data_IF_734746449689
#
_entry.id   IF_734746449689
#
_cell.length_a   1.000
_cell.length_b   1.000
_cell.length_c   1.000
_cell.angle_alpha   90.00
_cell.angle_beta   90.00
_cell.angle_gamma   90.00
#
_symmetry.space_group_name_H-M   'P 1'
#
loop_
_entity.id
_entity.type
_entity.pdbx_description
1 polymer ?
2 non-polymer ?
3 non-polymer ?
4 water ?
#
# COMPACT_ATOMS: atom_id res chain seq x y z
N UNK A 17 -25.61 -8.79 -15.16
CA UNK A 17 -24.14 -8.54 -15.15
C UNK A 17 -23.73 -7.59 -14.02
N UNK A 18 -23.58 -8.13 -12.79
CA UNK A 18 -23.29 -7.32 -11.60
C UNK A 18 -21.90 -6.67 -11.62
N UNK A 19 -21.78 -5.55 -10.90
CA UNK A 19 -20.50 -4.84 -10.74
C UNK A 19 -20.21 -4.59 -9.25
N UNK A 20 -18.94 -4.32 -8.95
CA UNK A 20 -18.51 -3.97 -7.59
C UNK A 20 -17.91 -2.58 -7.59
N UNK A 21 -18.33 -1.74 -6.64
CA UNK A 21 -17.80 -0.39 -6.48
C UNK A 21 -16.73 -0.37 -5.39
N UNK A 22 -15.51 0.02 -5.76
CA UNK A 22 -14.40 0.09 -4.81
C UNK A 22 -14.09 1.55 -4.48
N UNK A 23 -14.15 1.88 -3.20
CA UNK A 23 -13.94 3.24 -2.73
C UNK A 23 -12.70 3.34 -1.83
N UNK A 24 -11.94 4.41 -2.02
CA UNK A 24 -10.78 4.72 -1.18
C UNK A 24 -10.78 6.20 -0.83
N UNK A 25 -11.20 6.50 0.41
CA UNK A 25 -11.21 7.87 0.88
C UNK A 25 -9.92 8.23 1.58
N UNK A 26 -8.99 8.80 0.83
CA UNK A 26 -7.69 9.21 1.36
C UNK A 26 -7.78 10.49 2.19
N UNK A 27 -6.62 11.08 2.44
CA UNK A 27 -6.55 12.30 3.24
C UNK A 27 -7.12 13.53 2.52
N UNK A 28 -6.98 13.56 1.20
CA UNK A 28 -7.40 14.72 0.41
C UNK A 28 -8.27 14.37 -0.81
N UNK A 29 -8.59 13.09 -0.98
CA UNK A 29 -9.30 12.61 -2.16
C UNK A 29 -10.25 11.43 -1.92
N UNK A 30 -11.03 11.10 -2.94
CA UNK A 30 -11.82 9.87 -2.95
C UNK A 30 -11.55 9.12 -4.27
N UNK A 31 -10.66 8.14 -4.20
CA UNK A 31 -10.34 7.31 -5.37
C UNK A 31 -11.36 6.18 -5.49
N UNK A 32 -11.98 6.07 -6.66
CA UNK A 32 -12.98 5.02 -6.88
C UNK A 32 -12.72 4.20 -8.14
N UNK A 33 -13.31 3.00 -8.18
CA UNK A 33 -13.22 2.10 -9.33
C UNK A 33 -14.43 1.17 -9.38
N UNK A 34 -14.95 0.96 -10.58
CA UNK A 34 -16.07 0.04 -10.81
C UNK A 34 -15.55 -1.19 -11.54
N UNK A 35 -15.70 -2.35 -10.91
CA UNK A 35 -15.17 -3.60 -11.46
C UNK A 35 -16.27 -4.62 -11.77
N UNK A 36 -16.13 -5.26 -12.93
CA UNK A 36 -17.07 -6.29 -13.37
C UNK A 36 -16.84 -7.59 -12.62
N UNK A 37 -17.92 -8.20 -12.14
CA UNK A 37 -17.84 -9.44 -11.36
C UNK A 37 -17.34 -10.61 -12.21
N UNK A 38 -17.73 -10.64 -13.47
CA UNK A 38 -17.41 -11.74 -14.38
C UNK A 38 -15.91 -11.88 -14.66
N UNK A 39 -15.23 -10.75 -14.85
CA UNK A 39 -13.83 -10.75 -15.28
C UNK A 39 -12.89 -9.96 -14.35
N UNK A 40 -13.48 -9.28 -13.37
CA UNK A 40 -12.73 -8.40 -12.43
C UNK A 40 -12.00 -7.24 -13.12
N UNK A 41 -12.52 -6.83 -14.27
CA UNK A 41 -11.94 -5.75 -15.06
C UNK A 41 -12.47 -4.39 -14.63
N UNK A 42 -11.68 -3.35 -14.86
CA UNK A 42 -12.10 -1.98 -14.54
C UNK A 42 -12.95 -1.41 -15.68
N UNK A 43 -14.20 -1.09 -15.37
CA UNK A 43 -15.12 -0.48 -16.34
C UNK A 43 -15.15 1.03 -16.19
N UNK A 44 -14.84 1.51 -14.99
CA UNK A 44 -14.80 2.93 -14.68
C UNK A 44 -13.86 3.18 -13.50
N UNK A 45 -13.13 4.29 -13.58
CA UNK A 45 -12.22 4.71 -12.50
C UNK A 45 -12.13 6.23 -12.47
N UNK A 46 -11.83 6.78 -11.29
CA UNK A 46 -11.70 8.22 -11.13
C UNK A 46 -11.23 8.65 -9.76
N UNK A 47 -11.26 9.97 -9.52
CA UNK A 47 -10.80 10.57 -8.28
C UNK A 47 -11.52 11.90 -8.00
N UNK A 48 -11.96 12.07 -6.75
CA UNK A 48 -12.58 13.31 -6.30
C UNK A 48 -11.58 14.12 -5.48
N UNK A 49 -10.62 14.72 -6.17
CA UNK A 49 -9.47 15.39 -5.56
C UNK A 49 -9.82 16.76 -4.98
N UNK A 50 -9.04 17.20 -3.98
CA UNK A 50 -9.19 18.50 -3.35
C UNK A 50 -10.33 18.56 -2.34
N UNK A 51 -10.41 17.54 -1.50
CA UNK A 51 -11.48 17.43 -0.51
C UNK A 51 -11.33 18.44 0.63
N UNK A 52 -12.48 18.95 1.10
CA UNK A 52 -12.55 19.95 2.17
C UNK A 52 -11.89 21.31 1.86
N UNK A 53 -11.55 21.51 0.58
CA UNK A 53 -10.96 22.78 0.12
C UNK A 53 -11.86 23.43 -0.93
N UNK A 54 -11.71 24.75 -1.10
CA UNK A 54 -12.58 25.54 -1.98
C UNK A 54 -12.32 25.32 -3.48
N UNK A 55 -11.93 24.10 -3.84
CA UNK A 55 -11.59 23.75 -5.22
C UNK A 55 -11.84 22.27 -5.55
N UNK A 56 -12.79 21.66 -4.84
CA UNK A 56 -13.09 20.23 -5.00
C UNK A 56 -13.61 19.92 -6.40
N UNK A 57 -12.97 18.95 -7.06
CA UNK A 57 -13.34 18.55 -8.43
C UNK A 57 -13.34 17.02 -8.61
N UNK A 58 -14.12 16.56 -9.57
CA UNK A 58 -14.30 15.14 -9.84
C UNK A 58 -13.84 14.78 -11.26
N UNK A 59 -12.65 14.17 -11.36
CA UNK A 59 -12.11 13.75 -12.65
C UNK A 59 -12.25 12.24 -12.87
N UNK A 60 -12.84 11.88 -14.00
CA UNK A 60 -13.12 10.48 -14.32
C UNK A 60 -12.35 10.04 -15.57
N UNK A 61 -11.72 8.86 -15.50
CA UNK A 61 -11.05 8.22 -16.64
C UNK A 61 -10.03 9.07 -17.41
N UNK A 62 -9.69 10.23 -16.84
CA UNK A 62 -8.81 11.18 -17.51
C UNK A 62 -9.52 12.09 -18.50
N UNK A 63 -10.85 12.08 -18.47
CA UNK A 63 -11.66 12.95 -19.33
C UNK A 63 -12.03 14.27 -18.64
N UNK A 64 -13.07 14.92 -19.14
CA UNK A 64 -13.53 16.21 -18.61
C UNK A 64 -13.93 16.14 -17.13
N UNK A 65 -13.24 16.92 -16.27
CA UNK A 65 -13.50 16.91 -14.84
C UNK A 65 -14.59 17.90 -14.41
N UNK A 66 -15.63 17.37 -13.76
CA UNK A 66 -16.66 18.19 -13.12
C UNK A 66 -16.12 18.79 -11.83
N UNK A 67 -16.86 19.73 -11.23
CA UNK A 67 -16.37 20.42 -10.03
C UNK A 67 -17.14 20.11 -8.74
N UNK A 68 -18.15 20.93 -8.46
CA UNK A 68 -18.83 20.96 -7.14
C UNK A 68 -17.82 21.25 -6.03
N UNK A 69 -17.33 22.49 -5.99
CA UNK A 69 -16.25 22.91 -5.11
C UNK A 69 -16.62 22.88 -3.62
N UNK A 70 -15.60 22.75 -2.77
CA UNK A 70 -15.75 22.62 -1.31
C UNK A 70 -16.91 21.72 -0.85
N UNK A 71 -17.06 20.59 -1.52
CA UNK A 71 -18.09 19.61 -1.17
C UNK A 71 -17.56 18.64 -0.12
N UNK A 72 -18.45 18.23 0.78
CA UNK A 72 -18.12 17.27 1.83
C UNK A 72 -17.98 15.85 1.29
N UNK A 73 -17.47 14.95 2.13
CA UNK A 73 -17.26 13.54 1.77
C UNK A 73 -18.54 12.84 1.31
N UNK A 74 -19.67 13.19 1.91
CA UNK A 74 -20.96 12.62 1.56
C UNK A 74 -21.45 13.08 0.19
N UNK A 75 -21.27 14.37 -0.10
CA UNK A 75 -21.71 14.97 -1.36
C UNK A 75 -20.80 14.60 -2.54
N UNK A 76 -19.52 14.41 -2.26
CA UNK A 76 -18.55 14.02 -3.28
C UNK A 76 -18.79 12.60 -3.79
N UNK A 77 -19.22 11.72 -2.89
CA UNK A 77 -19.62 10.36 -3.26
C UNK A 77 -20.98 10.38 -3.93
N UNK A 78 -21.84 11.33 -3.53
CA UNK A 78 -23.16 11.51 -4.13
C UNK A 78 -23.06 12.04 -5.56
N UNK A 79 -21.98 12.80 -5.82
CA UNK A 79 -21.68 13.29 -7.16
C UNK A 79 -21.31 12.14 -8.10
N UNK A 80 -20.50 11.21 -7.59
CA UNK A 80 -20.12 10.00 -8.31
C UNK A 80 -21.35 9.09 -8.51
N UNK A 81 -22.17 8.99 -7.47
CA UNK A 81 -23.39 8.18 -7.51
C UNK A 81 -24.35 8.59 -8.62
N UNK A 82 -24.42 9.89 -8.90
CA UNK A 82 -25.24 10.43 -9.98
C UNK A 82 -24.65 10.08 -11.34
N UNK A 83 -23.33 10.03 -11.41
CA UNK A 83 -22.60 9.65 -12.63
C UNK A 83 -22.74 8.16 -12.94
N UNK A 84 -23.03 7.37 -11.92
CA UNK A 84 -23.24 5.94 -12.08
C UNK A 84 -24.63 5.66 -12.68
N UNK A 85 -25.62 6.45 -12.27
CA UNK A 85 -26.98 6.33 -12.81
C UNK A 85 -27.05 6.90 -14.22
N UNK A 86 -26.20 7.89 -14.50
CA UNK A 86 -26.09 8.49 -15.83
C UNK A 86 -25.57 7.49 -16.86
N UNK A 87 -24.80 6.52 -16.39
CA UNK A 87 -24.23 5.48 -17.25
C UNK A 87 -24.89 4.12 -17.02
N UNK A 88 -26.10 4.15 -16.46
CA UNK A 88 -26.95 2.97 -16.26
C UNK A 88 -26.25 1.77 -15.60
N UNK A 89 -25.60 2.01 -14.46
CA UNK A 89 -24.94 0.94 -13.72
C UNK A 89 -25.17 1.01 -12.21
N UNK A 90 -26.02 1.94 -11.77
CA UNK A 90 -26.46 2.03 -10.38
C UNK A 90 -27.26 0.78 -9.99
N UNK A 91 -28.12 0.33 -10.90
CA UNK A 91 -28.92 -0.88 -10.69
C UNK A 91 -28.09 -2.17 -10.75
N UNK A 92 -26.82 -2.05 -11.14
CA UNK A 92 -25.95 -3.21 -11.29
C UNK A 92 -24.92 -3.35 -10.16
N UNK A 93 -24.85 -2.35 -9.28
CA UNK A 93 -23.95 -2.37 -8.13
C UNK A 93 -24.42 -3.40 -7.11
N UNK A 94 -23.77 -4.56 -7.10
CA UNK A 94 -24.13 -5.66 -6.20
C UNK A 94 -23.38 -5.57 -4.87
N UNK A 95 -22.16 -5.06 -4.93
CA UNK A 95 -21.27 -5.02 -3.76
C UNK A 95 -20.48 -3.71 -3.74
N UNK A 96 -20.09 -3.28 -2.54
CA UNK A 96 -19.25 -2.09 -2.38
C UNK A 96 -18.09 -2.36 -1.42
N UNK A 97 -16.87 -2.16 -1.91
CA UNK A 97 -15.66 -2.34 -1.11
C UNK A 97 -15.10 -1.03 -0.60
N UNK A 98 -14.71 -1.02 0.67
CA UNK A 98 -14.08 0.14 1.30
C UNK A 98 -12.71 -0.25 1.81
N UNK A 99 -11.69 0.49 1.38
CA UNK A 99 -10.35 0.27 1.94
C UNK A 99 -10.21 1.07 3.23
N UNK A 100 -9.79 0.38 4.28
CA UNK A 100 -9.58 1.00 5.58
C UNK A 100 -8.08 1.03 5.86
N UNK A 101 -7.59 2.16 6.32
CA UNK A 101 -6.16 2.34 6.57
C UNK A 101 -5.64 1.52 7.75
N UNK A 102 -6.43 1.47 8.83
CA UNK A 102 -5.99 0.83 10.06
C UNK A 102 -7.07 -0.04 10.68
N UNK A 103 -6.73 -1.29 10.98
CA UNK A 103 -7.66 -2.24 11.59
C UNK A 103 -7.25 -2.72 12.97
N UNK A 104 -6.18 -2.14 13.50
CA UNK A 104 -5.66 -2.47 14.83
C UNK A 104 -5.42 -3.96 15.04
N UNK A 105 -5.74 -4.43 16.24
CA UNK A 105 -5.70 -5.86 16.56
C UNK A 105 -7.08 -6.49 16.34
N UNK A 106 -8.08 -5.66 16.05
CA UNK A 106 -9.47 -6.10 15.95
C UNK A 106 -9.82 -6.81 14.63
N UNK A 107 -9.06 -6.53 13.58
CA UNK A 107 -9.37 -7.07 12.25
C UNK A 107 -8.24 -7.91 11.66
N UNK A 108 -8.55 -9.17 11.39
CA UNK A 108 -7.55 -10.09 10.82
C UNK A 108 -7.90 -10.49 9.39
N UNK A 109 -9.13 -10.16 8.97
CA UNK A 109 -9.59 -10.44 7.61
C UNK A 109 -10.64 -9.41 7.18
N UNK A 110 -11.05 -9.49 5.91
CA UNK A 110 -12.10 -8.61 5.39
C UNK A 110 -13.47 -9.03 5.94
N UNK A 111 -14.29 -8.05 6.27
CA UNK A 111 -15.62 -8.29 6.85
C UNK A 111 -16.73 -7.56 6.12
N UNK A 112 -17.95 -8.08 6.27
CA UNK A 112 -19.17 -7.39 5.86
C UNK A 112 -19.39 -6.25 6.86
N UNK A 113 -19.68 -5.06 6.34
CA UNK A 113 -19.87 -3.89 7.20
C UNK A 113 -21.23 -3.94 7.91
N UNK A 114 -21.18 -3.90 9.23
CA UNK A 114 -22.37 -3.81 10.08
C UNK A 114 -22.15 -2.72 11.12
N UNK A 115 -23.15 -2.44 11.95
CA UNK A 115 -23.03 -1.45 13.02
C UNK A 115 -21.87 -1.76 13.98
N UNK A 116 -21.65 -3.06 14.21
CA UNK A 116 -20.53 -3.53 15.04
C UNK A 116 -19.18 -3.13 14.43
N UNK A 117 -19.05 -3.31 13.12
CA UNK A 117 -17.81 -3.02 12.41
C UNK A 117 -17.49 -1.52 12.45
N UNK A 118 -18.52 -0.70 12.25
CA UNK A 118 -18.38 0.76 12.30
C UNK A 118 -17.87 1.22 13.67
N UNK A 119 -18.41 0.62 14.73
CA UNK A 119 -17.96 0.90 16.10
C UNK A 119 -16.49 0.53 16.27
N UNK A 120 -16.12 -0.63 15.74
CA UNK A 120 -14.76 -1.16 15.87
C UNK A 120 -13.71 -0.36 15.10
N UNK A 121 -14.07 0.08 13.89
CA UNK A 121 -13.20 0.96 13.10
C UNK A 121 -13.03 2.32 13.79
N UNK A 122 -14.11 2.77 14.44
CA UNK A 122 -14.08 4.02 15.20
C UNK A 122 -13.23 3.87 16.47
N UNK A 123 -13.16 2.64 16.99
CA UNK A 123 -12.34 2.33 18.17
C UNK A 123 -10.84 2.37 17.87
N UNK A 124 -10.44 1.85 16.71
CA UNK A 124 -9.03 1.82 16.31
C UNK A 124 -8.60 3.07 15.53
N UNK A 125 -9.55 3.98 15.31
CA UNK A 125 -9.30 5.24 14.61
C UNK A 125 -8.20 6.13 15.23
N UNK A 126 -8.08 6.18 16.56
CA UNK A 126 -6.97 6.94 17.16
C UNK A 126 -5.57 6.53 16.69
N UNK A 127 -5.42 5.29 16.22
CA UNK A 127 -4.13 4.79 15.70
C UNK A 127 -3.74 5.42 14.37
N UNK A 128 -4.74 5.82 13.58
CA UNK A 128 -4.52 6.57 12.35
C UNK A 128 -5.66 7.60 12.17
N UNK A 129 -5.56 8.73 12.88
CA UNK A 129 -6.66 9.72 12.93
C UNK A 129 -7.02 10.33 11.57
N UNK A 130 -6.00 10.77 10.82
CA UNK A 130 -6.22 11.42 9.54
C UNK A 130 -6.98 10.54 8.54
N UNK A 131 -6.53 9.29 8.41
CA UNK A 131 -6.98 8.41 7.34
C UNK A 131 -8.24 7.61 7.67
N UNK A 132 -8.34 7.10 8.91
CA UNK A 132 -9.50 6.31 9.33
C UNK A 132 -10.83 7.07 9.37
N UNK A 133 -10.78 8.32 9.83
CA UNK A 133 -11.98 9.15 9.88
C UNK A 133 -12.50 9.50 8.49
N UNK A 134 -11.58 9.61 7.54
CA UNK A 134 -11.95 9.79 6.13
C UNK A 134 -12.63 8.53 5.58
N UNK A 135 -12.12 7.36 5.99
CA UNK A 135 -12.72 6.07 5.61
C UNK A 135 -14.12 5.90 6.17
N UNK A 136 -14.29 6.29 7.44
CA UNK A 136 -15.59 6.25 8.11
C UNK A 136 -16.60 7.18 7.45
N UNK A 137 -16.13 8.35 7.01
CA UNK A 137 -16.93 9.30 6.26
C UNK A 137 -17.34 8.69 4.92
N UNK A 138 -16.44 7.90 4.34
CA UNK A 138 -16.70 7.19 3.08
C UNK A 138 -17.70 6.06 3.24
N UNK A 139 -17.61 5.35 4.36
CA UNK A 139 -18.58 4.30 4.70
C UNK A 139 -19.96 4.91 4.89
N UNK A 140 -20.03 5.95 5.72
CA UNK A 140 -21.26 6.65 6.05
C UNK A 140 -22.05 7.10 4.82
N UNK A 141 -21.34 7.70 3.86
CA UNK A 141 -21.93 8.16 2.61
C UNK A 141 -22.47 7.02 1.75
N UNK A 142 -21.65 5.98 1.55
CA UNK A 142 -22.02 4.84 0.73
C UNK A 142 -23.21 4.07 1.30
N UNK A 143 -23.32 4.03 2.63
CA UNK A 143 -24.46 3.40 3.29
C UNK A 143 -25.75 4.18 3.02
N UNK A 144 -25.63 5.50 2.99
CA UNK A 144 -26.74 6.39 2.65
C UNK A 144 -27.21 6.16 1.20
N UNK A 145 -26.28 6.27 0.26
CA UNK A 145 -26.60 6.25 -1.17
C UNK A 145 -26.93 4.85 -1.72
N UNK A 146 -26.51 3.82 -1.00
CA UNK A 146 -26.73 2.44 -1.42
C UNK A 146 -27.17 1.59 -0.21
N UNK A 147 -28.46 1.63 0.14
CA UNK A 147 -28.96 1.00 1.37
C UNK A 147 -29.08 -0.52 1.29
N UNK A 148 -29.53 -1.03 0.14
CA UNK A 148 -29.74 -2.46 -0.04
C UNK A 148 -28.51 -3.16 -0.63
N UNK A 149 -27.40 -2.44 -0.72
CA UNK A 149 -26.16 -2.99 -1.26
C UNK A 149 -25.22 -3.42 -0.15
N UNK A 150 -24.85 -4.70 -0.17
CA UNK A 150 -23.84 -5.24 0.74
C UNK A 150 -22.53 -4.46 0.63
N UNK A 151 -21.95 -4.13 1.79
CA UNK A 151 -20.71 -3.37 1.83
C UNK A 151 -19.64 -4.08 2.65
N UNK A 152 -18.41 -4.05 2.14
CA UNK A 152 -17.29 -4.81 2.70
C UNK A 152 -16.15 -3.87 3.09
N UNK A 153 -15.53 -4.14 4.25
CA UNK A 153 -14.38 -3.38 4.70
C UNK A 153 -13.11 -4.20 4.52
N UNK A 154 -12.13 -3.62 3.84
CA UNK A 154 -10.84 -4.26 3.61
C UNK A 154 -9.73 -3.43 4.24
N UNK A 155 -8.96 -4.06 5.13
CA UNK A 155 -8.00 -3.34 5.97
C UNK A 155 -6.56 -3.47 5.47
N UNK A 156 -5.83 -2.36 5.50
CA UNK A 156 -4.42 -2.31 5.11
C UNK A 156 -3.51 -3.06 6.08
N UNK A 157 -4.03 -3.35 7.26
CA UNK A 157 -3.24 -3.92 8.34
C UNK A 157 -3.52 -5.40 8.59
N UNK A 158 -4.69 -5.86 8.16
CA UNK A 158 -5.20 -7.19 8.53
C UNK A 158 -4.30 -8.36 8.13
N UNK A 159 -3.58 -8.23 7.02
CA UNK A 159 -2.69 -9.29 6.54
C UNK A 159 -1.48 -9.52 7.44
N UNK A 160 -1.03 -8.46 8.12
CA UNK A 160 0.14 -8.54 8.98
C UNK A 160 -0.17 -9.04 10.40
N UNK A 161 -1.43 -9.41 10.64
CA UNK A 161 -1.84 -9.85 11.98
C UNK A 161 -1.33 -11.23 12.39
N UNK A 162 -0.81 -11.98 11.41
CA UNK A 162 -0.20 -13.28 11.68
C UNK A 162 1.21 -13.16 12.29
N UNK A 163 1.66 -11.92 12.48
CA UNK A 163 2.98 -11.65 13.07
C UNK A 163 3.07 -12.06 14.54
N UNK A 164 4.20 -12.64 14.91
CA UNK A 164 4.47 -13.05 16.29
C UNK A 164 4.92 -11.85 17.13
N UNK A 165 4.70 -11.89 18.46
CA UNK A 165 5.10 -10.80 19.34
C UNK A 165 6.53 -10.31 19.12
N UNK A 166 7.45 -11.25 18.93
CA UNK A 166 8.85 -10.95 18.65
C UNK A 166 9.02 -10.03 17.44
N UNK A 167 8.12 -10.18 16.47
CA UNK A 167 8.19 -9.43 15.22
C UNK A 167 7.46 -8.08 15.28
N UNK A 168 6.49 -7.96 16.19
CA UNK A 168 5.69 -6.73 16.26
C UNK A 168 5.93 -5.83 17.48
N UNK A 169 6.57 -6.37 18.51
CA UNK A 169 6.87 -5.59 19.71
C UNK A 169 8.04 -4.64 19.48
N UNK A 170 7.94 -3.45 20.10
CA UNK A 170 9.05 -2.50 20.13
C UNK A 170 9.85 -2.70 21.41
N UNK A 171 11.03 -2.09 21.46
CA UNK A 171 11.91 -2.18 22.62
C UNK A 171 11.46 -1.33 23.79
N UNK A 172 10.43 -0.52 23.57
CA UNK A 172 9.86 0.37 24.59
C UNK A 172 9.35 -0.40 25.83
N UNK A 173 9.15 0.32 26.95
CA UNK A 173 8.54 -0.31 28.13
C UNK A 173 7.21 -0.98 27.81
N UNK A 174 6.96 -2.10 28.48
CA UNK A 174 5.77 -2.94 28.24
C UNK A 174 4.46 -2.17 28.30
N UNK A 175 4.35 -1.25 29.25
CA UNK A 175 3.13 -0.46 29.46
C UNK A 175 2.59 0.19 28.17
N UNK A 176 3.50 0.69 27.34
CA UNK A 176 3.13 1.33 26.07
C UNK A 176 2.40 0.38 25.11
N UNK A 177 2.75 -0.90 25.14
CA UNK A 177 2.08 -1.89 24.32
C UNK A 177 0.71 -2.28 24.89
N UNK A 178 0.71 -2.78 26.13
CA UNK A 178 -0.50 -3.33 26.75
C UNK A 178 -1.58 -2.27 27.03
N UNK A 179 -1.16 -1.08 27.46
CA UNK A 179 -2.09 -0.03 27.86
C UNK A 179 -2.35 1.05 26.79
N UNK A 180 -1.52 1.10 25.74
CA UNK A 180 -1.68 2.11 24.68
C UNK A 180 -1.70 1.53 23.26
N UNK A 181 -1.38 0.25 23.12
CA UNK A 181 -1.45 -0.44 21.83
C UNK A 181 -0.30 -0.12 20.88
N UNK A 182 0.84 0.30 21.43
CA UNK A 182 2.03 0.61 20.63
C UNK A 182 2.72 -0.68 20.19
N UNK A 183 2.61 -0.98 18.90
CA UNK A 183 3.20 -2.16 18.29
C UNK A 183 3.32 -1.95 16.78
N UNK A 184 4.08 -2.81 16.12
CA UNK A 184 4.15 -2.83 14.67
C UNK A 184 2.81 -3.31 14.11
N UNK A 185 2.32 -2.61 13.10
CA UNK A 185 1.12 -3.04 12.38
C UNK A 185 1.43 -3.36 10.93
N UNK A 186 2.20 -2.49 10.29
CA UNK A 186 2.57 -2.66 8.89
C UNK A 186 1.42 -2.35 7.95
N UNK A 187 1.75 -1.94 6.74
CA UNK A 187 0.75 -1.52 5.77
C UNK A 187 0.97 -2.13 4.39
N UNK A 188 0.16 -1.72 3.42
CA UNK A 188 0.13 -2.33 2.09
C UNK A 188 -0.27 -3.81 2.13
N UNK A 189 -0.94 -4.20 3.22
CA UNK A 189 -1.34 -5.58 3.46
C UNK A 189 -2.16 -6.21 2.34
N UNK A 190 -3.05 -5.41 1.75
CA UNK A 190 -3.89 -5.85 0.63
C UNK A 190 -3.04 -6.13 -0.61
N UNK A 191 -2.08 -5.24 -0.87
CA UNK A 191 -1.11 -5.43 -1.96
C UNK A 191 -0.21 -6.64 -1.71
N UNK A 192 0.39 -6.70 -0.52
CA UNK A 192 1.25 -7.80 -0.12
C UNK A 192 0.54 -9.14 -0.22
N UNK A 193 -0.70 -9.18 0.28
CA UNK A 193 -1.54 -10.37 0.19
C UNK A 193 -1.82 -10.77 -1.26
N UNK A 194 -2.31 -9.83 -2.07
CA UNK A 194 -2.64 -10.10 -3.47
C UNK A 194 -1.44 -10.64 -4.24
N UNK A 195 -0.33 -9.91 -4.18
CA UNK A 195 0.91 -10.27 -4.88
C UNK A 195 1.40 -11.67 -4.47
N UNK A 196 1.26 -11.99 -3.19
CA UNK A 196 1.60 -13.31 -2.66
C UNK A 196 0.82 -14.43 -3.34
N UNK A 197 -0.52 -14.33 -3.33
CA UNK A 197 -1.39 -15.35 -3.92
C UNK A 197 -1.02 -15.57 -5.39
N UNK A 198 -0.73 -14.47 -6.08
CA UNK A 198 -0.34 -14.50 -7.49
C UNK A 198 1.03 -15.13 -7.70
N UNK A 199 1.92 -14.94 -6.72
CA UNK A 199 3.29 -15.46 -6.80
C UNK A 199 3.36 -16.97 -6.70
N UNK A 200 2.36 -17.58 -6.06
CA UNK A 200 2.31 -19.04 -5.94
C UNK A 200 2.02 -19.72 -7.28
N UNK A 201 1.24 -19.06 -8.13
CA UNK A 201 0.96 -19.59 -9.47
C UNK A 201 2.12 -19.38 -10.43
N UNK A 202 2.68 -18.16 -10.43
CA UNK A 202 3.79 -17.81 -11.34
C UNK A 202 5.06 -18.61 -11.07
N UNK A 203 5.34 -18.87 -9.79
CA UNK A 203 6.56 -19.58 -9.39
C UNK A 203 6.32 -21.06 -9.16
N UNK A 204 5.09 -21.51 -9.42
CA UNK A 204 4.64 -22.88 -9.17
C UNK A 204 5.09 -23.38 -7.79
N UNK A 205 4.70 -22.61 -6.76
CA UNK A 205 5.06 -22.92 -5.39
C UNK A 205 3.89 -23.48 -4.62
N UNK A 206 4.18 -24.30 -3.62
CA UNK A 206 3.18 -24.75 -2.67
C UNK A 206 3.09 -23.70 -1.57
N UNK A 207 1.89 -23.13 -1.41
CA UNK A 207 1.64 -22.08 -0.43
C UNK A 207 1.98 -22.53 1.00
N UNK A 208 1.68 -23.79 1.32
CA UNK A 208 1.91 -24.33 2.66
C UNK A 208 3.38 -24.60 2.97
N UNK A 209 4.21 -24.65 1.93
CA UNK A 209 5.67 -24.74 2.09
C UNK A 209 6.37 -23.71 1.17
N UNK A 210 6.29 -22.44 1.57
CA UNK A 210 6.85 -21.35 0.78
C UNK A 210 7.41 -20.22 1.63
N UNK A 211 8.36 -19.48 1.06
CA UNK A 211 8.96 -18.32 1.69
C UNK A 211 9.20 -17.23 0.66
N UNK A 212 8.44 -16.14 0.78
CA UNK A 212 8.51 -15.03 -0.18
C UNK A 212 8.89 -13.72 0.48
N UNK A 213 9.56 -12.86 -0.30
CA UNK A 213 9.77 -11.47 0.08
C UNK A 213 9.07 -10.61 -0.96
N UNK A 214 8.14 -9.78 -0.51
CA UNK A 214 7.44 -8.88 -1.40
C UNK A 214 7.87 -7.44 -1.15
N UNK A 215 8.42 -6.82 -2.18
CA UNK A 215 8.84 -5.43 -2.12
C UNK A 215 7.82 -4.55 -2.83
N UNK A 216 6.90 -3.98 -2.05
CA UNK A 216 5.95 -3.01 -2.58
C UNK A 216 6.62 -1.64 -2.59
N UNK A 217 6.90 -1.15 -3.79
CA UNK A 217 7.68 0.07 -3.97
C UNK A 217 6.90 1.11 -4.76
N UNK A 218 6.53 2.18 -4.07
CA UNK A 218 5.91 3.35 -4.70
C UNK A 218 6.32 4.58 -3.90
N UNK A 219 5.45 5.60 -3.90
CA UNK A 219 5.64 6.77 -3.05
C UNK A 219 5.64 6.33 -1.58
N UNK A 220 4.77 5.37 -1.27
CA UNK A 220 4.80 4.66 0.00
C UNK A 220 5.35 3.27 -0.28
N UNK A 221 6.35 2.86 0.49
CA UNK A 221 7.06 1.62 0.23
C UNK A 221 7.28 0.78 1.49
N UNK A 222 7.11 -0.54 1.34
CA UNK A 222 7.26 -1.48 2.44
C UNK A 222 7.70 -2.85 1.94
N UNK A 223 8.41 -3.58 2.79
CA UNK A 223 8.79 -4.96 2.53
C UNK A 223 7.92 -5.86 3.40
N UNK A 224 7.63 -7.06 2.90
CA UNK A 224 6.88 -8.06 3.66
C UNK A 224 7.41 -9.46 3.40
N UNK A 225 7.65 -10.20 4.48
CA UNK A 225 8.03 -11.60 4.39
C UNK A 225 6.78 -12.48 4.56
N UNK A 226 6.54 -13.33 3.58
CA UNK A 226 5.39 -14.23 3.61
C UNK A 226 5.85 -15.68 3.73
N UNK A 227 5.80 -16.21 4.95
CA UNK A 227 6.13 -17.61 5.20
C UNK A 227 4.84 -18.44 5.19
N UNK A 228 4.84 -19.50 4.39
CA UNK A 228 3.73 -20.45 4.31
C UNK A 228 2.34 -19.81 4.16
N UNK A 229 2.28 -18.75 3.36
CA UNK A 229 1.04 -18.02 3.12
C UNK A 229 0.71 -16.94 4.14
N UNK A 230 1.51 -16.85 5.20
CA UNK A 230 1.27 -15.89 6.27
C UNK A 230 2.35 -14.83 6.36
N UNK A 231 1.95 -13.60 6.65
CA UNK A 231 2.89 -12.51 6.89
C UNK A 231 3.61 -12.72 8.22
N UNK A 232 4.94 -12.78 8.17
CA UNK A 232 5.75 -13.00 9.37
C UNK A 232 6.60 -11.80 9.75
N UNK A 233 6.78 -10.87 8.82
CA UNK A 233 7.51 -9.62 9.06
C UNK A 233 7.15 -8.60 7.99
N UNK A 234 7.14 -7.33 8.39
CA UNK A 234 6.89 -6.23 7.46
C UNK A 234 7.60 -4.95 7.92
N UNK A 235 8.06 -4.15 6.95
CA UNK A 235 8.99 -3.03 7.22
C UNK A 235 8.35 -1.82 7.91
N UNK A 236 7.11 -1.49 7.54
CA UNK A 236 6.39 -0.40 8.21
C UNK A 236 5.96 -0.84 9.60
N UNK A 237 5.76 0.14 10.50
CA UNK A 237 5.48 -0.17 11.89
C UNK A 237 4.08 0.17 12.35
N UNK A 238 3.99 0.94 13.43
CA UNK A 238 2.71 1.46 13.92
C UNK A 238 2.18 2.48 12.92
N UNK A 239 3.10 3.23 12.32
CA UNK A 239 2.78 4.20 11.29
C UNK A 239 3.48 3.81 9.99
N UNK A 240 3.10 4.44 8.86
CA UNK A 240 3.82 4.22 7.60
C UNK A 240 5.21 4.87 7.54
N UNK A 241 5.71 5.35 8.68
CA UNK A 241 6.99 6.06 8.72
C UNK A 241 8.22 5.19 8.96
N UNK A 242 8.02 3.91 9.29
CA UNK A 242 9.15 3.03 9.58
C UNK A 242 9.54 2.15 8.40
N UNK A 243 10.81 1.79 8.33
CA UNK A 243 11.31 0.85 7.35
C UNK A 243 12.09 1.50 6.24
N UNK A 244 11.63 1.27 5.00
CA UNK A 244 12.29 1.78 3.81
C UNK A 244 12.23 3.30 3.73
N UNK A 245 13.26 3.89 3.15
CA UNK A 245 13.20 5.28 2.72
C UNK A 245 12.22 5.33 1.56
N UNK A 246 11.43 6.40 1.49
CA UNK A 246 10.36 6.50 0.50
C UNK A 246 10.44 7.80 -0.31
N UNK A 247 9.33 8.17 -0.94
CA UNK A 247 9.25 9.41 -1.73
C UNK A 247 9.47 10.65 -0.88
N UNK A 248 8.61 10.82 0.12
CA UNK A 248 8.69 11.98 1.02
C UNK A 248 9.01 11.57 2.46
N UNK A 249 8.97 10.27 2.73
CA UNK A 249 9.21 9.75 4.07
C UNK A 249 10.64 9.23 4.22
N UNK A 250 11.26 9.56 5.35
CA UNK A 250 12.66 9.23 5.62
C UNK A 250 12.95 7.74 5.76
N UNK A 251 11.98 7.01 6.30
CA UNK A 251 12.18 5.60 6.64
C UNK A 251 12.81 5.45 8.01
N UNK A 252 13.56 4.36 8.19
CA UNK A 252 14.28 4.10 9.45
C UNK A 252 15.18 5.28 9.80
N UNK A 253 14.98 5.83 10.99
CA UNK A 253 15.77 6.96 11.46
C UNK A 253 16.07 6.85 12.96
N UNK A 254 17.33 7.09 13.31
CA UNK A 254 17.81 7.10 14.69
C UNK A 254 17.02 8.12 15.50
N UNK A 255 16.38 7.65 16.57
CA UNK A 255 15.61 8.53 17.46
C UNK A 255 16.53 9.43 18.28
N UNK A 256 17.74 8.95 18.56
CA UNK A 256 18.76 9.74 19.23
C UNK A 256 19.21 10.90 18.37
N UNK A 257 19.20 10.71 17.06
CA UNK A 257 19.51 11.77 16.10
C UNK A 257 18.40 12.81 16.05
N UNK A 258 17.15 12.33 16.13
CA UNK A 258 15.98 13.21 16.10
C UNK A 258 15.90 14.09 17.34
N UNK A 259 16.29 13.52 18.48
CA UNK A 259 16.33 14.26 19.74
C UNK A 259 17.42 15.32 19.73
N UNK A 260 18.55 14.97 19.10
CA UNK A 260 19.69 15.88 18.95
C UNK A 260 19.35 17.07 18.06
N UNK A 261 18.68 16.79 16.94
CA UNK A 261 18.23 17.84 16.02
C UNK A 261 17.27 18.81 16.71
N UNK A 262 16.38 18.26 17.53
CA UNK A 262 15.40 19.04 18.29
C UNK A 262 16.07 20.05 19.24
N UNK A 263 17.18 19.62 19.84
CA UNK A 263 17.94 20.46 20.78
C UNK A 263 18.71 21.57 20.06
N UNK A 264 19.05 21.31 18.80
CA UNK A 264 19.89 22.23 18.03
C UNK A 264 19.09 23.28 17.26
N UNK A 265 18.04 22.84 16.58
CA UNK A 265 17.22 23.72 15.74
C UNK A 265 16.02 24.31 16.50
N UNK A 266 15.77 23.81 17.70
CA UNK A 266 14.66 24.28 18.53
C UNK A 266 13.30 23.76 18.06
N UNK A 267 13.31 22.81 17.15
CA UNK A 267 12.08 22.23 16.60
C UNK A 267 11.45 21.23 17.56
N UNK A 268 10.12 21.13 17.53
CA UNK A 268 9.39 20.17 18.36
C UNK A 268 9.14 18.87 17.59
N UNK A 269 8.60 17.87 18.28
CA UNK A 269 8.31 16.57 17.68
C UNK A 269 7.23 16.68 16.60
N UNK A 270 6.27 17.58 16.81
CA UNK A 270 5.23 17.86 15.82
C UNK A 270 5.80 18.52 14.58
N UNK A 271 6.81 19.38 14.77
CA UNK A 271 7.50 20.03 13.67
C UNK A 271 8.29 19.01 12.85
N UNK A 272 9.04 18.16 13.56
CA UNK A 272 9.86 17.12 12.94
C UNK A 272 9.02 16.02 12.29
N UNK A 273 7.80 15.85 12.75
CA UNK A 273 6.86 14.91 12.15
C UNK A 273 6.61 15.25 10.67
N UNK A 274 6.37 16.54 10.42
CA UNK A 274 6.14 17.04 9.05
C UNK A 274 7.39 16.90 8.19
N UNK A 275 8.55 17.19 8.78
CA UNK A 275 9.84 17.06 8.11
C UNK A 275 10.09 15.62 7.68
N UNK A 276 9.85 14.68 8.60
CA UNK A 276 10.08 13.25 8.36
C UNK A 276 9.04 12.67 7.39
N UNK A 277 7.80 13.12 7.50
CA UNK A 277 6.69 12.56 6.73
C UNK A 277 6.54 13.16 5.32
N UNK A 278 6.89 14.44 5.16
CA UNK A 278 6.58 15.16 3.92
C UNK A 278 7.77 15.82 3.22
N UNK A 279 8.85 16.08 3.95
CA UNK A 279 9.99 16.79 3.40
C UNK A 279 11.25 15.93 3.25
N UNK A 280 11.15 14.65 3.60
CA UNK A 280 12.30 13.76 3.62
C UNK A 280 12.32 12.79 2.44
N UNK A 281 12.94 11.63 2.63
CA UNK A 281 13.01 10.57 1.63
C UNK A 281 13.81 10.93 0.39
N UNK A 282 13.28 10.55 -0.77
CA UNK A 282 13.88 10.88 -2.06
C UNK A 282 13.85 12.38 -2.30
N UNK A 283 12.76 13.02 -1.87
CA UNK A 283 12.60 14.46 -1.96
C UNK A 283 13.64 15.17 -1.10
N UNK A 284 13.85 14.64 0.11
CA UNK A 284 14.76 15.23 1.08
C UNK A 284 16.21 15.27 0.63
N UNK A 285 16.74 14.12 0.24
CA UNK A 285 18.15 13.99 -0.14
C UNK A 285 18.47 14.74 -1.43
N UNK A 286 17.73 14.44 -2.49
CA UNK A 286 17.98 15.03 -3.81
C UNK A 286 17.67 16.52 -3.88
N UNK A 287 16.63 16.93 -3.15
CA UNK A 287 16.17 18.32 -3.18
C UNK A 287 15.62 18.71 -4.54
N UNK A 288 14.93 17.76 -5.17
CA UNK A 288 14.45 17.91 -6.55
C UNK A 288 13.02 17.41 -6.69
N UNK A 289 12.82 16.11 -6.44
CA UNK A 289 11.50 15.48 -6.54
C UNK A 289 11.43 14.16 -5.77
N UNK A 290 10.20 13.74 -5.47
CA UNK A 290 9.95 12.42 -4.90
C UNK A 290 9.78 11.38 -6.01
N UNK A 291 9.52 11.86 -7.22
CA UNK A 291 9.31 11.01 -8.39
C UNK A 291 10.63 10.40 -8.87
N UNK A 292 10.62 9.09 -9.12
CA UNK A 292 11.83 8.37 -9.56
C UNK A 292 12.22 8.64 -11.02
N UNK A 293 11.22 8.72 -11.90
CA UNK A 293 11.48 8.98 -13.32
C UNK A 293 12.24 10.29 -13.53
N UNK A 294 11.98 11.25 -12.64
CA UNK A 294 12.70 12.53 -12.63
C UNK A 294 14.15 12.32 -12.20
N UNK A 295 14.34 11.56 -11.11
CA UNK A 295 15.66 11.37 -10.52
C UNK A 295 16.55 10.44 -11.34
N UNK A 296 15.94 9.45 -12.00
CA UNK A 296 16.65 8.55 -12.90
C UNK A 296 17.27 9.33 -14.07
N UNK A 297 16.51 10.30 -14.58
CA UNK A 297 16.97 11.17 -15.65
C UNK A 297 17.97 12.21 -15.12
N UNK A 298 17.73 12.68 -13.91
CA UNK A 298 18.62 13.65 -13.25
C UNK A 298 20.02 13.06 -13.06
N UNK A 299 20.09 11.81 -12.61
CA UNK A 299 21.35 11.09 -12.47
C UNK A 299 21.99 10.83 -13.83
N UNK A 300 21.17 10.49 -14.81
CA UNK A 300 21.62 10.32 -16.21
C UNK A 300 22.27 11.61 -16.72
N UNK A 301 21.78 12.75 -16.21
CA UNK A 301 22.32 14.06 -16.56
C UNK A 301 23.43 14.52 -15.59
N UNK A 302 23.90 13.61 -14.75
CA UNK A 302 25.05 13.87 -13.87
C UNK A 302 24.76 14.58 -12.56
N UNK A 303 23.49 14.59 -12.13
CA UNK A 303 23.12 15.17 -10.85
C UNK A 303 23.63 14.27 -9.73
N UNK A 304 24.40 14.86 -8.81
CA UNK A 304 25.06 14.10 -7.74
C UNK A 304 24.08 13.63 -6.65
N UNK A 305 23.26 14.56 -6.15
CA UNK A 305 22.32 14.26 -5.06
C UNK A 305 21.19 13.30 -5.45
N UNK A 306 20.84 13.27 -6.74
CA UNK A 306 19.82 12.37 -7.25
C UNK A 306 20.32 10.94 -7.24
N UNK A 307 21.58 10.77 -7.64
CA UNK A 307 22.25 9.47 -7.64
C UNK A 307 22.35 8.92 -6.22
N UNK A 308 22.68 9.79 -5.26
CA UNK A 308 22.81 9.40 -3.86
C UNK A 308 21.47 9.02 -3.24
N UNK A 309 20.42 9.74 -3.63
CA UNK A 309 19.06 9.45 -3.16
C UNK A 309 18.59 8.08 -3.64
N UNK A 310 18.88 7.77 -4.91
CA UNK A 310 18.53 6.47 -5.49
C UNK A 310 19.36 5.34 -4.89
N UNK A 311 20.66 5.57 -4.73
CA UNK A 311 21.59 4.58 -4.19
C UNK A 311 21.31 4.25 -2.72
N UNK A 312 20.87 5.26 -1.97
CA UNK A 312 20.43 5.08 -0.58
C UNK A 312 19.12 4.30 -0.56
N UNK A 313 18.16 4.75 -1.37
CA UNK A 313 16.88 4.07 -1.57
C UNK A 313 17.10 2.58 -1.85
N UNK A 314 17.95 2.28 -2.84
CA UNK A 314 18.31 0.92 -3.20
C UNK A 314 18.96 0.18 -2.03
N UNK A 315 19.88 0.84 -1.34
CA UNK A 315 20.61 0.24 -0.23
C UNK A 315 19.68 -0.20 0.90
N UNK A 316 18.76 0.69 1.27
CA UNK A 316 17.82 0.42 2.37
C UNK A 316 16.76 -0.63 2.00
N UNK A 317 16.46 -0.76 0.72
CA UNK A 317 15.57 -1.82 0.24
C UNK A 317 16.25 -3.18 0.37
N UNK A 318 17.51 -3.27 -0.04
CA UNK A 318 18.28 -4.52 0.02
C UNK A 318 18.53 -4.96 1.46
N UNK A 319 18.72 -3.99 2.35
CA UNK A 319 18.96 -4.23 3.77
C UNK A 319 17.72 -4.83 4.41
N UNK A 320 16.56 -4.28 4.11
CA UNK A 320 15.30 -4.78 4.65
C UNK A 320 14.85 -6.08 4.00
N UNK A 321 15.00 -6.20 2.68
CA UNK A 321 14.67 -7.44 1.99
C UNK A 321 15.42 -8.61 2.64
N UNK A 322 16.74 -8.48 2.73
CA UNK A 322 17.60 -9.49 3.35
C UNK A 322 17.31 -9.68 4.84
N UNK A 323 16.94 -8.59 5.51
CA UNK A 323 16.54 -8.62 6.91
C UNK A 323 15.27 -9.44 7.13
N UNK A 324 14.27 -9.17 6.30
CA UNK A 324 12.98 -9.88 6.34
C UNK A 324 13.12 -11.35 5.95
N UNK A 325 14.18 -11.68 5.22
CA UNK A 325 14.43 -13.06 4.78
C UNK A 325 14.75 -13.98 5.96
N UNK A 326 15.22 -13.41 7.05
CA UNK A 326 15.53 -14.16 8.27
C UNK A 326 14.29 -14.80 8.90
N UNK A 327 13.12 -14.20 8.66
CA UNK A 327 11.85 -14.70 9.17
C UNK A 327 11.28 -15.86 8.33
N UNK A 328 12.13 -16.45 7.48
CA UNK A 328 11.73 -17.58 6.65
C UNK A 328 12.61 -18.78 6.91
N UNK A 329 12.02 -19.97 6.80
CA UNK A 329 12.79 -21.21 6.86
C UNK A 329 13.60 -21.39 5.58
N UNK A 330 13.05 -20.89 4.48
CA UNK A 330 13.67 -20.98 3.15
C UNK A 330 13.17 -19.83 2.29
N UNK A 331 14.06 -19.24 1.50
CA UNK A 331 13.70 -18.17 0.58
C UNK A 331 13.55 -18.68 -0.84
N UNK A 332 12.33 -18.62 -1.36
CA UNK A 332 12.01 -19.12 -2.69
C UNK A 332 11.98 -18.02 -3.73
N UNK A 333 11.34 -16.90 -3.39
CA UNK A 333 11.18 -15.81 -4.33
C UNK A 333 11.26 -14.41 -3.74
N UNK A 334 11.67 -13.46 -4.58
CA UNK A 334 11.60 -12.04 -4.27
C UNK A 334 10.72 -11.38 -5.33
N UNK A 335 9.66 -10.72 -4.89
CA UNK A 335 8.67 -10.15 -5.80
C UNK A 335 8.61 -8.64 -5.70
N UNK A 336 8.76 -7.98 -6.85
CA UNK A 336 8.70 -6.51 -6.93
C UNK A 336 7.32 -6.07 -7.39
N UNK A 337 6.83 -5.01 -6.77
CA UNK A 337 5.51 -4.49 -7.08
C UNK A 337 5.37 -3.02 -6.69
N UNK A 338 4.30 -2.38 -7.17
CA UNK A 338 4.08 -0.95 -6.97
C UNK A 338 4.61 -0.18 -8.15
N UNK A 339 4.25 1.10 -8.24
CA UNK A 339 4.70 1.99 -9.32
C UNK A 339 6.19 1.88 -9.64
N UNK A 340 7.01 1.83 -8.59
CA UNK A 340 8.46 1.70 -8.76
C UNK A 340 8.86 0.27 -9.13
N UNK A 341 8.38 -0.69 -8.36
CA UNK A 341 8.72 -2.11 -8.56
C UNK A 341 8.28 -2.68 -9.90
N UNK A 342 7.20 -2.13 -10.45
CA UNK A 342 6.64 -2.62 -11.72
C UNK A 342 7.34 -2.01 -12.93
N UNK A 343 7.85 -0.80 -12.78
CA UNK A 343 8.31 0.01 -13.92
C UNK A 343 9.80 0.35 -13.95
N UNK A 344 10.48 0.24 -12.81
CA UNK A 344 11.88 0.67 -12.73
C UNK A 344 12.87 -0.46 -13.03
N UNK A 345 13.38 -0.47 -14.25
CA UNK A 345 14.40 -1.43 -14.68
C UNK A 345 15.70 -1.24 -13.90
N UNK A 346 16.04 0.01 -13.61
CA UNK A 346 17.27 0.35 -12.91
C UNK A 346 17.26 -0.10 -11.44
N UNK A 347 16.27 0.38 -10.69
CA UNK A 347 16.16 0.10 -9.26
C UNK A 347 16.13 -1.40 -8.96
N UNK A 348 15.36 -2.15 -9.75
CA UNK A 348 15.29 -3.61 -9.62
C UNK A 348 16.67 -4.27 -9.75
N UNK A 349 17.42 -3.88 -10.77
CA UNK A 349 18.76 -4.42 -11.01
C UNK A 349 19.74 -4.03 -9.91
N UNK A 350 19.70 -2.75 -9.51
CA UNK A 350 20.56 -2.25 -8.43
C UNK A 350 20.31 -2.99 -7.12
N UNK A 351 19.03 -3.18 -6.77
CA UNK A 351 18.64 -3.92 -5.57
C UNK A 351 19.08 -5.38 -5.64
N UNK A 352 18.85 -6.03 -6.78
CA UNK A 352 19.24 -7.43 -6.98
C UNK A 352 20.76 -7.62 -6.95
N UNK A 353 21.50 -6.74 -7.63
CA UNK A 353 22.96 -6.75 -7.60
C UNK A 353 23.49 -6.52 -6.19
N UNK A 354 22.71 -5.81 -5.37
CA UNK A 354 23.01 -5.56 -3.96
C UNK A 354 22.68 -6.77 -3.09
N UNK A 355 22.09 -7.80 -3.68
CA UNK A 355 21.74 -9.02 -2.95
C UNK A 355 22.40 -10.25 -3.56
N UNK A 356 23.66 -10.11 -3.95
CA UNK A 356 24.45 -11.22 -4.47
C UNK A 356 24.80 -12.22 -3.39
N UNK A 357 24.75 -11.76 -2.13
CA UNK A 357 25.00 -12.61 -0.97
C UNK A 357 24.00 -13.77 -0.87
N UNK A 358 22.81 -13.57 -1.43
CA UNK A 358 21.78 -14.60 -1.46
C UNK A 358 21.84 -15.41 -2.77
N UNK A 359 22.73 -15.01 -3.66
CA UNK A 359 22.96 -15.72 -4.91
C UNK A 359 21.89 -15.49 -5.95
N UNK A 360 21.59 -14.22 -6.22
CA UNK A 360 20.64 -13.85 -7.26
C UNK A 360 21.37 -13.50 -8.54
N UNK A 361 21.06 -14.22 -9.61
CA UNK A 361 21.53 -13.89 -10.95
C UNK A 361 20.37 -13.28 -11.73
N UNK A 362 20.58 -12.07 -12.25
CA UNK A 362 19.53 -11.35 -12.96
C UNK A 362 19.60 -11.54 -14.48
N UNK A 363 18.45 -11.85 -15.07
CA UNK A 363 18.30 -11.86 -16.52
C UNK A 363 17.87 -10.46 -16.97
N UNK A 364 18.82 -9.71 -17.51
CA UNK A 364 18.60 -8.30 -17.84
C UNK A 364 17.65 -8.10 -19.03
N UNK A 365 17.62 -9.08 -19.93
CA UNK A 365 16.64 -9.08 -21.03
C UNK A 365 15.23 -9.11 -20.46
N UNK A 366 14.99 -10.02 -19.52
CA UNK A 366 13.69 -10.16 -18.85
C UNK A 366 13.39 -8.97 -17.94
N UNK A 367 14.42 -8.39 -17.34
CA UNK A 367 14.27 -7.22 -16.49
C UNK A 367 14.03 -5.94 -17.29
N UNK A 368 14.43 -5.96 -18.57
CA UNK A 368 14.27 -4.81 -19.47
C UNK A 368 12.82 -4.61 -19.88
N UNK A 369 12.03 -5.69 -19.91
CA UNK A 369 10.65 -5.66 -20.37
C UNK A 369 9.78 -4.72 -19.53
N UNK A 370 9.00 -3.83 -20.19
CA UNK A 370 8.08 -2.92 -19.52
C UNK A 370 6.89 -3.63 -18.85
N UNK A 371 6.14 -2.89 -18.05
CA UNK A 371 5.03 -3.44 -17.27
C UNK A 371 3.92 -4.10 -18.09
N UNK A 372 3.85 -3.77 -19.38
CA UNK A 372 2.89 -4.37 -20.31
C UNK A 372 2.98 -5.89 -20.35
N UNK A 373 4.16 -6.41 -20.02
CA UNK A 373 4.40 -7.85 -19.96
C UNK A 373 3.88 -8.48 -18.67
N UNK A 374 3.22 -7.65 -17.85
CA UNK A 374 2.54 -8.10 -16.62
C UNK A 374 3.38 -8.94 -15.70
N UNK A 375 2.80 -10.04 -15.23
CA UNK A 375 3.48 -10.97 -14.34
C UNK A 375 4.58 -11.71 -15.08
N UNK A 376 5.82 -11.54 -14.62
CA UNK A 376 7.00 -12.00 -15.34
C UNK A 376 8.16 -12.28 -14.40
N UNK A 377 8.88 -13.37 -14.67
CA UNK A 377 10.10 -13.72 -13.94
C UNK A 377 11.29 -12.98 -14.57
N UNK A 378 12.11 -12.36 -13.74
CA UNK A 378 13.23 -11.53 -14.21
C UNK A 378 14.61 -12.05 -13.78
N UNK A 379 14.65 -13.26 -13.24
CA UNK A 379 15.90 -13.87 -12.81
C UNK A 379 16.32 -15.02 -13.72
N UNK A 380 17.63 -15.24 -13.83
CA UNK A 380 18.20 -16.29 -14.66
C UNK A 380 18.06 -17.67 -14.01
N UNK A 381 18.52 -18.70 -14.71
CA UNK A 381 18.50 -20.08 -14.20
C UNK A 381 19.46 -20.35 -13.02
N UNK A 382 20.75 -19.94 -13.15
CA UNK A 382 21.72 -20.20 -12.07
C UNK A 382 21.38 -19.50 -10.74
N UNK A 383 20.44 -18.56 -10.77
CA UNK A 383 19.98 -17.86 -9.57
C UNK A 383 19.33 -18.84 -8.58
N UNK A 384 19.78 -18.77 -7.32
CA UNK A 384 19.26 -19.63 -6.25
C UNK A 384 17.84 -19.23 -5.83
N UNK A 385 17.55 -17.93 -5.90
CA UNK A 385 16.23 -17.41 -5.57
C UNK A 385 15.60 -16.77 -6.80
N UNK A 386 14.32 -17.09 -7.04
CA UNK A 386 13.59 -16.57 -8.19
C UNK A 386 13.16 -15.12 -7.95
N UNK A 387 13.46 -14.25 -8.90
CA UNK A 387 13.00 -12.86 -8.89
C UNK A 387 11.93 -12.67 -9.95
N UNK A 388 10.86 -11.96 -9.58
CA UNK A 388 9.73 -11.74 -10.48
C UNK A 388 9.07 -10.39 -10.26
N UNK A 389 8.39 -9.91 -11.29
CA UNK A 389 7.60 -8.68 -11.22
C UNK A 389 6.13 -9.04 -11.33
N UNK A 390 5.37 -8.71 -10.31
CA UNK A 390 3.93 -8.93 -10.31
C UNK A 390 3.21 -7.61 -10.03
N UNK A 391 2.51 -7.07 -11.05
CA UNK A 391 1.73 -5.85 -10.89
C UNK A 391 0.63 -6.05 -9.85
N UNK A 392 0.64 -5.22 -8.81
CA UNK A 392 -0.37 -5.29 -7.76
C UNK A 392 -1.72 -4.79 -8.25
N UNK A 393 -2.79 -5.30 -7.65
CA UNK A 393 -4.14 -4.87 -7.97
C UNK A 393 -5.02 -4.87 -6.74
N UNK A 394 -4.90 -3.80 -5.95
CA UNK A 394 -5.60 -3.67 -4.67
C UNK A 394 -7.11 -3.65 -4.85
N UNK A 395 -7.57 -2.95 -5.90
CA UNK A 395 -8.99 -2.90 -6.25
C UNK A 395 -9.54 -4.31 -6.53
N UNK A 396 -8.79 -5.11 -7.29
CA UNK A 396 -9.19 -6.47 -7.65
C UNK A 396 -9.28 -7.37 -6.41
N UNK A 397 -8.34 -7.20 -5.49
CA UNK A 397 -8.32 -7.97 -4.24
C UNK A 397 -9.50 -7.61 -3.34
N UNK A 398 -9.86 -6.33 -3.32
CA UNK A 398 -11.02 -5.85 -2.57
C UNK A 398 -12.31 -6.41 -3.17
N UNK A 399 -12.37 -6.42 -4.51
CA UNK A 399 -13.51 -6.98 -5.22
C UNK A 399 -13.65 -8.49 -4.97
N UNK A 400 -12.54 -9.22 -5.07
CA UNK A 400 -12.52 -10.67 -4.81
C UNK A 400 -13.00 -11.03 -3.40
N UNK A 401 -12.72 -10.15 -2.44
CA UNK A 401 -13.19 -10.33 -1.07
C UNK A 401 -14.69 -10.08 -0.98
N UNK A 402 -15.16 -9.05 -1.67
CA UNK A 402 -16.57 -8.69 -1.70
C UNK A 402 -17.41 -9.79 -2.36
N UNK A 403 -16.90 -10.33 -3.46
CA UNK A 403 -17.56 -11.43 -4.17
C UNK A 403 -17.71 -12.65 -3.26
N UNK A 404 -16.62 -12.99 -2.56
CA UNK A 404 -16.61 -14.08 -1.60
C UNK A 404 -17.63 -13.83 -0.48
N UNK A 405 -17.63 -12.61 0.05
CA UNK A 405 -18.51 -12.23 1.16
C UNK A 405 -19.95 -11.96 0.73
N UNK A 406 -20.18 -11.88 -0.58
CA UNK A 406 -21.52 -11.70 -1.14
C UNK A 406 -22.38 -12.95 -1.05
N UNK A 407 -21.74 -14.08 -0.76
CA UNK A 407 -22.44 -15.36 -0.62
C UNK A 407 -22.91 -15.63 0.82
N UNK A 408 -22.41 -14.82 1.75
CA UNK A 408 -22.66 -15.00 3.18
C UNK A 408 -24.07 -14.55 3.59
N UNK A 409 -24.66 -15.29 4.52
CA UNK A 409 -25.94 -14.89 5.15
C UNK A 409 -25.65 -14.13 6.44
N UNK A 410 -26.18 -12.91 6.55
CA UNK A 410 -25.97 -12.08 7.74
C UNK A 410 -27.27 -11.88 8.53
X LIG B 1 -13.91 -13.63 -11.49
X LIG B 1 -14.55 -13.76 -10.21
X LIG B 1 -12.41 -13.88 -11.33
X LIG B 1 -11.69 -12.74 -11.80
X LIG C 1 -0.70 11.22 3.68
X LIG C 1 0.02 10.76 4.83
X LIG C 1 -0.79 10.09 2.66
X LIG C 1 -1.80 10.41 1.68
X LIG D 1 3.00 9.88 -0.53
X LIG D 1 3.42 10.58 -1.71
X LIG D 1 3.38 10.68 0.70
X LIG D 1 3.91 9.80 1.70
X LIG E 1 3.11 4.73 30.42
X LIG E 1 3.38 4.05 31.65
X LIG E 1 1.86 5.59 30.57
X LIG E 1 0.74 4.92 29.99
X LIG F 1 7.01 5.19 -11.52
X LIG F 1 8.01 4.77 -12.39
X LIG F 1 7.71 4.58 -13.73
X LIG F 1 6.39 4.62 -14.16
X LIG F 1 5.39 4.99 -13.28
X LIG F 1 5.69 5.16 -11.92
X LIG F 1 9.15 4.56 -11.99
X LIG F 1 6.10 4.29 -15.42
X LIG F 1 7.36 5.65 -10.16
X LIG F 1 7.21 7.15 -9.99
X LIG F 1 8.43 7.78 -10.30
X LIG F 1 6.84 7.32 -8.54
X LIG F 1 6.30 5.97 -8.11
X LIG F 1 6.54 5.06 -9.16
X LIG F 1 7.99 7.60 -7.78
X LIG F 1 4.81 6.02 -7.79
X LIG F 1 4.38 4.72 -7.45
X LIG F 1 2.83 4.43 -7.13
X LIG F 1 2.67 2.97 -6.77
X LIG F 1 1.97 4.79 -8.32
X LIG F 1 2.53 5.36 -5.85
X LIG F 1 1.03 5.60 -5.29
X LIG F 1 0.04 5.61 -6.43
X LIG F 1 0.95 6.86 -4.49
X LIG F 1 0.77 4.30 -4.36
X LIG F 1 1.83 3.89 -3.22
X LIG F 1 2.69 2.78 -3.77
X LIG F 1 1.10 3.40 -1.98
X LIG F 1 2.68 5.07 -2.86
#
# INVERSE_FOLDING_TARGET
MRGSHHHHHHGMASNEFPVVLVINCGSSSIKFSVLDVATCDVLMAGIADGMNTENAFLSINGDKPINLAHSNYEDALKAIAFELEKRDLTDSVALIGHRIAHGGELFTQSVIITDEIIDNIRRVSPLAPLHNYANLSGIDAARHLFPAVRQVAVFDTSFHQTLAPEAYLYGLPWEYFSSLGVRRYGFHGTSHRYVSRRAYELLDLDEKDSGLIVAHLGNGASICAVRNGQSVDTSMGMTPLEGLMMGTRSGDVDFGAMAWIAKETGQTLSDLERVVNKESGLLGISGLSSDLRVLEKAWHEGHERARLAIKTFVHRIARHIAGHAASLHRLDGIIFTGGIGENSVLIRQLVIEHLGVLGLTLDVEMNKQPNSHGERIISANPSQVICAVIPTNEEKMIALDAIHLGNVKAPVEFA
EDO C1 O1 C2 O2
EDO C1 O1 C2 O2
EDO C1 O1 C2 O2
EDO C1 O1 C2 O2
CTP N1 C2 N3 C4 C5 C6 O2 N4 C1' C2' O2' C3' C4' O4' O3' C5' O5' PA O1A O2A O3A PB O1B O2B O3B PG O1G O2G O3G
#
